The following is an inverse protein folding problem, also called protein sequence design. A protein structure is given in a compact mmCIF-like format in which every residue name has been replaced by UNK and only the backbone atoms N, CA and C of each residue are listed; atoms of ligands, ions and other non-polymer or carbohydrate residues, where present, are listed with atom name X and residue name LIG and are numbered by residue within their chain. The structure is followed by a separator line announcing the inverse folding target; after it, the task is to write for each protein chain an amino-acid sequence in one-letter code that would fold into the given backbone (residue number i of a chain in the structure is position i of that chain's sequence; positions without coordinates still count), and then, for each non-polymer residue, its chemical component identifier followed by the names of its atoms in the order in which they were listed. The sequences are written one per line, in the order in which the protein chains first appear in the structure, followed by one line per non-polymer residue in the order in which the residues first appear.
data_IF_368181789643
#
_entry.id   IF_368181789643
#
_cell.length_a   1.000
_cell.length_b   1.000
_cell.length_c   1.000
_cell.angle_alpha   90.00
_cell.angle_beta   90.00
_cell.angle_gamma   90.00
#
_symmetry.space_group_name_H-M   'P 1'
#
loop_
_entity.id
_entity.type
_entity.pdbx_description
1 polymer ?
#
# COMPACT_ATOMS: atom_id res chain seq x y z
N UNK A 1 -9.14 -1.21 30.56
CA UNK A 1 -9.82 -2.08 30.01
C UNK A 1 -9.60 -1.77 28.46
N UNK A 2 -9.27 -3.00 27.89
CA UNK A 2 -9.10 -3.13 26.41
C UNK A 2 -10.40 -3.19 25.97
N UNK A 3 -10.67 -2.64 24.77
CA UNK A 3 -12.27 -2.70 24.17
C UNK A 3 -12.39 -3.93 22.66
N UNK A 4 -12.65 -4.70 23.03
CA UNK A 4 -12.58 -6.05 22.05
C UNK A 4 -13.24 -5.50 20.92
N UNK A 5 -12.43 -6.20 19.70
CA UNK A 5 -12.74 -5.66 18.30
C UNK A 5 -14.38 -6.77 18.12
N UNK A 6 -15.09 -5.75 17.13
CA UNK A 6 -16.54 -6.37 16.60
C UNK A 6 -16.75 -6.98 15.15
N UNK A 7 -15.72 -6.64 14.52
CA UNK A 7 -15.65 -6.66 13.36
C UNK A 7 -14.40 -7.66 12.85
N UNK A 8 -14.78 -8.70 11.55
CA UNK A 8 -13.82 -9.91 11.18
C UNK A 8 -12.46 -9.31 10.75
N UNK A 9 -11.87 -10.11 10.66
CA UNK A 9 -10.11 -9.62 10.30
C UNK A 9 -10.50 -9.88 9.14
N UNK A 10 -11.02 -11.01 8.50
CA UNK A 10 -11.15 -11.61 6.93
C UNK A 10 -12.82 -11.57 6.87
N UNK A 11 -12.69 -10.54 5.55
CA UNK A 11 -14.36 -10.38 5.40
C UNK A 11 -15.07 -11.07 3.89
N UNK A 12 -13.89 -12.08 3.66
CA UNK A 12 -14.38 -12.88 2.27
C UNK A 12 -14.89 -14.31 2.88
N UNK A 13 -16.00 -14.93 2.34
CA UNK A 13 -15.59 -16.77 2.61
C UNK A 13 -14.60 -17.69 2.71
N UNK A 14 -14.71 -18.68 3.84
CA UNK A 14 -13.67 -19.42 3.64
C UNK A 14 -13.60 -20.15 2.20
N UNK A 15 -12.48 -19.75 1.51
CA UNK A 15 -12.14 -20.34 0.00
C UNK A 15 -12.50 -19.56 -1.03
N UNK A 16 -12.69 -18.14 -0.53
CA UNK A 16 -13.12 -17.03 -1.59
C UNK A 16 -11.52 -17.21 -2.60
N UNK A 17 -11.89 -17.39 -3.99
CA UNK A 17 -10.43 -16.51 -4.86
C UNK A 17 -9.57 -15.61 -4.51
N UNK A 18 -8.54 -15.81 -5.00
CA UNK A 18 -7.86 -14.01 -4.64
C UNK A 18 -5.92 -14.99 -4.24
N UNK A 19 -5.07 -13.69 -4.48
CA UNK A 19 -3.73 -14.29 -4.63
C UNK A 19 -3.21 -14.66 -2.99
N UNK A 20 -3.93 -14.50 -2.09
CA UNK A 20 -3.00 -15.06 -0.75
C UNK A 20 -3.43 -16.41 -0.81
N UNK A 21 -2.49 -17.66 -0.35
CA UNK A 21 -2.93 -18.29 0.25
C UNK A 21 -3.85 -18.75 1.18
N UNK A 22 -4.70 -20.22 1.35
CA UNK A 22 -5.64 -19.95 3.26
C UNK A 22 -4.52 -19.99 4.25
N UNK A 23 -2.95 -20.49 4.47
CA UNK A 23 -2.11 -20.81 5.15
C UNK A 23 -1.77 -18.96 5.44
N UNK A 24 -1.85 -18.20 4.49
CA UNK A 24 -1.19 -17.17 5.15
C UNK A 24 -2.59 -16.18 4.80
N UNK A 25 -3.13 -16.61 4.90
CA UNK A 25 -4.85 -15.79 5.37
C UNK A 25 -4.86 -15.66 6.81
N UNK A 26 -4.81 -17.29 7.52
CA UNK A 26 -4.96 -17.48 8.90
C UNK A 26 -3.68 -17.28 9.56
N UNK A 27 -2.56 -16.77 9.08
CA UNK A 27 -1.19 -16.02 9.36
C UNK A 27 -1.79 -14.48 9.66
N UNK A 28 -2.14 -13.78 8.56
CA UNK A 28 -2.90 -12.32 8.95
C UNK A 28 -3.90 -12.25 9.86
N UNK A 29 -5.14 -13.05 9.78
CA UNK A 29 -6.03 -13.31 10.81
C UNK A 29 -5.67 -13.29 11.85
N UNK A 30 -4.42 -14.00 12.53
CA UNK A 30 -3.78 -14.67 14.03
C UNK A 30 -3.13 -13.01 14.21
N UNK A 31 -1.95 -12.73 13.16
CA UNK A 31 -0.85 -11.52 13.55
C UNK A 31 -1.53 -10.04 13.25
N UNK A 32 -2.36 -9.84 12.19
CA UNK A 32 -2.87 -8.47 11.53
C UNK A 32 -1.63 -8.27 10.61
N UNK A 33 -0.99 -9.03 9.87
CA UNK A 33 -0.11 -7.99 8.85
C UNK A 33 0.29 -9.77 7.79
N UNK A 34 0.42 -9.16 7.00
CA UNK A 34 0.87 -10.25 6.12
C UNK A 34 2.35 -9.54 5.24
N UNK A 35 3.30 -10.83 4.86
CA UNK A 35 4.47 -10.10 4.69
C UNK A 35 4.59 -11.05 3.20
N UNK A 36 5.26 -10.23 2.17
CA UNK A 36 4.91 -11.09 0.66
C UNK A 36 6.69 -10.73 0.00
N UNK A 37 7.40 -11.89 -0.18
CA UNK A 37 8.69 -12.05 -0.35
C UNK A 37 8.28 -12.15 -2.07
N UNK A 38 9.37 -10.90 -2.42
CA UNK A 38 9.48 -10.35 -3.78
C UNK A 38 7.97 -10.29 -4.43
N UNK A 39 7.13 -9.53 -4.02
CA UNK A 39 5.88 -9.20 -4.68
C UNK A 39 6.11 -8.31 -5.94
N UNK A 40 6.97 -7.89 -6.32
CA UNK A 40 7.69 -6.86 -7.13
C UNK A 40 9.11 -7.27 -7.62
N UNK A 41 9.61 -7.48 -8.64
CA UNK A 41 11.36 -7.71 -9.48
C UNK A 41 12.06 -6.29 -9.02
N UNK A 42 13.33 -6.57 -8.94
CA UNK A 42 14.32 -5.95 -8.92
C UNK A 42 13.95 -4.56 -10.07
N UNK A 43 14.05 -5.18 -10.94
CA UNK A 43 13.77 -3.84 -12.31
C UNK A 43 12.54 -2.99 -11.73
N UNK A 44 11.82 -3.45 -11.20
CA UNK A 44 10.62 -3.01 -10.62
C UNK A 44 10.69 -2.09 -9.91
N UNK A 45 11.60 -2.23 -8.65
CA UNK A 45 11.99 -1.65 -7.53
C UNK A 45 12.65 -0.57 -7.93
N UNK A 46 13.88 -0.51 -8.95
CA UNK A 46 14.54 0.32 -9.95
C UNK A 46 13.45 1.33 -10.10
N UNK A 47 12.13 1.08 -10.78
CA UNK A 47 11.42 2.33 -11.18
C UNK A 47 10.78 2.79 -10.52
N UNK A 48 10.23 2.11 -8.95
CA UNK A 48 9.58 2.94 -8.19
C UNK A 48 10.96 3.86 -7.02
N UNK A 49 11.96 3.53 -7.05
CA UNK A 49 12.92 4.12 -6.67
C UNK A 49 13.54 5.38 -7.45
N UNK A 50 13.51 5.34 -8.46
CA UNK A 50 13.48 6.54 -9.43
C UNK A 50 12.26 7.31 -9.24
N UNK A 51 11.25 6.35 -9.39
CA UNK A 51 9.71 8.01 -9.17
C UNK A 51 10.14 8.52 -7.78
N UNK A 52 9.94 8.06 -7.23
CA UNK A 52 10.23 8.56 -5.15
C UNK A 52 11.67 9.66 -5.20
N UNK A 53 12.53 9.33 -6.04
CA UNK A 53 13.72 10.07 -5.89
C UNK A 53 13.18 11.61 -6.79
N UNK A 54 12.90 11.08 -7.73
CA UNK A 54 11.68 12.37 -8.40
C UNK A 54 11.04 13.50 -7.96
N UNK A 55 9.80 12.42 -7.36
CA UNK A 55 9.14 13.14 -6.53
C UNK A 55 9.56 14.03 -5.47
N UNK A 56 10.57 13.44 -4.48
CA UNK A 56 10.96 14.41 -3.24
C UNK A 56 11.98 15.42 -3.80
N UNK A 57 12.74 15.32 -4.77
CA UNK A 57 13.49 16.41 -5.36
C UNK A 57 12.90 17.48 -6.30
N UNK A 58 11.64 17.39 -6.84
CA UNK A 58 10.94 18.09 -6.88
C UNK A 58 10.30 19.20 -6.66
N UNK A 59 11.11 20.46 -6.46
CA UNK A 59 10.26 21.99 -5.67
C UNK A 59 8.88 21.74 -6.03
N UNK A 60 8.50 21.61 -6.88
CA UNK A 60 6.34 21.78 -6.83
C UNK A 60 6.10 20.61 -5.91
N UNK A 61 6.49 19.93 -6.44
CA UNK A 61 5.90 18.69 -4.92
C UNK A 61 6.28 19.00 -3.48
N UNK A 62 7.45 19.75 -3.12
CA UNK A 62 8.02 19.83 -2.28
C UNK A 62 6.86 21.34 -1.66
N UNK A 63 6.32 22.29 -2.54
CA UNK A 63 5.72 22.77 -2.56
C UNK A 63 4.08 22.92 -2.44
N UNK A 64 3.61 21.46 -2.50
CA UNK A 64 2.19 21.23 -2.83
C UNK A 64 1.73 21.04 -1.14
N UNK A 65 0.58 20.91 -0.66
CA UNK A 65 -0.13 20.78 0.57
C UNK A 65 0.04 19.36 0.74
N UNK A 66 0.06 18.67 -0.12
CA UNK A 66 0.24 17.00 0.01
C UNK A 66 1.39 16.55 0.83
N UNK A 67 2.26 17.80 0.83
CA UNK A 67 3.85 17.16 1.31
C UNK A 67 3.89 17.92 2.73
N UNK A 68 4.65 17.06 3.60
CA UNK A 68 4.95 17.37 4.52
C UNK A 68 6.76 16.83 5.06
N UNK A 69 7.08 18.68 5.17
CA UNK A 69 8.45 19.12 4.84
C UNK A 69 9.24 18.88 6.35
N UNK A 70 10.22 18.82 6.54
CA UNK A 70 10.79 18.90 7.71
C UNK A 70 11.17 19.94 8.15
N UNK A 71 10.99 20.86 9.37
CA UNK A 71 11.11 22.75 9.26
C UNK A 71 12.55 22.93 9.01
N UNK A 72 13.95 21.75 9.80
CA UNK A 72 15.17 22.10 9.65
C UNK A 72 16.17 22.18 8.71
N UNK A 73 15.79 20.49 8.53
CA UNK A 73 16.33 20.62 6.53
C UNK A 73 15.68 21.25 5.74
N UNK A 74 14.42 21.06 5.38
CA UNK A 74 13.76 21.28 4.35
C UNK A 74 13.45 20.14 3.61
N UNK A 75 13.62 18.98 3.95
CA UNK A 75 13.23 17.34 3.24
C UNK A 75 11.85 17.27 3.53
N UNK A 76 11.98 16.69 2.09
CA UNK A 76 10.26 15.74 2.12
C UNK A 76 10.66 14.78 3.23
N UNK A 77 9.49 14.48 3.97
CA UNK A 77 8.97 13.50 4.97
C UNK A 77 8.26 12.72 4.11
N UNK A 78 6.99 12.79 4.15
CA UNK A 78 5.74 12.24 3.38
C UNK A 78 5.40 13.02 2.23
N UNK A 79 4.86 12.33 1.12
CA UNK A 79 4.01 12.46 0.28
C UNK A 79 2.55 12.41 0.24
N UNK A 80 1.14 12.84 0.46
CA UNK A 80 0.13 11.82 0.79
C UNK A 80 -0.32 12.39 -0.85
N UNK A 81 -1.22 11.50 -1.26
CA UNK A 81 -2.05 10.98 -2.25
C UNK A 81 -1.26 10.83 -3.39
N UNK A 82 -0.43 10.04 -3.30
CA UNK A 82 0.83 10.01 -4.36
C UNK A 82 0.23 9.17 -5.39
N UNK A 83 -0.58 8.41 -5.55
CA UNK A 83 -1.53 7.62 -6.42
C UNK A 83 -2.02 8.61 -7.31
N UNK A 84 -2.31 9.79 -6.72
CA UNK A 84 -3.35 11.15 -7.70
C UNK A 84 -2.32 11.79 -8.41
N UNK A 85 -0.82 12.12 -7.66
CA UNK A 85 -0.12 13.02 -8.14
C UNK A 85 0.83 11.99 -9.48
N UNK A 86 1.21 10.53 -8.98
CA UNK A 86 2.25 9.91 -10.10
C UNK A 86 1.80 9.07 -10.63
N UNK A 87 1.50 8.60 -11.87
CA UNK A 87 1.15 7.35 -12.56
C UNK A 87 1.93 6.25 -12.15
N UNK A 88 3.17 6.36 -12.23
CA UNK A 88 3.27 5.01 -11.43
C UNK A 88 3.07 4.36 -10.21
N UNK A 89 3.09 5.29 -9.34
CA UNK A 89 2.60 5.06 -8.15
C UNK A 89 1.16 4.60 -8.42
N UNK A 90 0.35 5.29 -9.17
CA UNK A 90 -0.86 4.93 -9.33
C UNK A 90 -1.01 3.36 -9.90
N UNK A 91 -0.51 3.07 -10.68
CA UNK A 91 -0.05 1.30 -11.20
C UNK A 91 0.00 0.30 -10.35
N UNK A 92 1.13 1.17 -9.49
CA UNK A 92 1.24 0.12 -7.85
C UNK A 92 -0.01 -0.20 -7.40
N UNK A 93 -0.75 0.80 -7.34
CA UNK A 93 -1.97 0.40 -6.12
C UNK A 93 -2.98 -0.23 -7.03
N UNK A 94 -3.23 -0.03 -8.37
CA UNK A 94 -4.18 -0.57 -9.77
C UNK A 94 -3.95 -2.22 -9.23
N UNK A 95 -2.43 -2.91 -9.05
CA UNK A 95 -1.79 -3.72 -9.54
C UNK A 95 -2.59 -5.29 -8.91
N UNK A 96 -2.93 -5.80 -9.78
CA UNK A 96 -3.66 -6.93 -9.21
C UNK A 96 -3.01 -8.04 -8.04
N UNK A 97 -1.01 -7.64 -7.69
CA UNK A 97 -0.80 -8.11 -7.14
C UNK A 97 -1.14 -7.71 -5.63
N UNK A 98 -1.65 -6.67 -5.76
CA UNK A 98 -1.52 -5.12 -4.68
C UNK A 98 -3.43 -5.55 -3.95
N UNK A 99 -4.05 -5.01 -5.04
CA UNK A 99 -5.39 -4.49 -4.57
C UNK A 99 -6.24 -6.35 -4.95
N UNK A 100 -5.65 -7.02 -5.39
CA UNK A 100 -6.51 -8.59 -5.12
C UNK A 100 -6.23 -8.65 -4.05
N UNK A 101 -5.52 -8.68 -3.05
CA UNK A 101 -5.12 -9.22 -1.81
C UNK A 101 -6.14 -8.16 -1.09
N UNK A 102 -6.20 -6.94 -1.18
CA UNK A 102 -7.12 -6.14 -0.29
C UNK A 102 -8.25 -6.55 -0.37
N UNK A 103 -8.92 -6.87 -1.66
CA UNK A 103 -10.34 -7.55 -2.21
C UNK A 103 -10.67 -8.82 -1.41
N UNK A 104 -9.77 -9.62 -1.59
CA UNK A 104 -9.69 -10.78 -1.12
C UNK A 104 -9.39 -10.73 0.71
N UNK A 105 -9.19 -10.34 1.43
CA UNK A 105 -8.81 -10.08 2.52
C UNK A 105 -10.65 -8.80 3.29
N UNK A 106 -10.80 -7.98 2.43
CA UNK A 106 -12.23 -7.50 2.86
C UNK A 106 -13.41 -7.92 2.19
N UNK A 107 -13.58 -8.76 1.15
CA UNK A 107 -14.25 -9.47 0.63
C UNK A 107 -15.10 -8.81 -0.26
N UNK A 108 -14.57 -7.70 -0.89
CA UNK A 108 -15.79 -6.50 -1.59
C UNK A 108 -14.65 -5.58 -2.73
N UNK A 109 -15.33 -5.60 -3.55
CA UNK A 109 -14.52 -3.78 -4.07
C UNK A 109 -13.93 -2.65 -3.23
N UNK A 110 -12.43 -2.45 -3.66
CA UNK A 110 -11.95 -1.29 -3.11
C UNK A 110 -11.40 -0.13 -3.30
N UNK A 111 -11.36 1.01 -2.75
CA UNK A 111 -10.30 2.30 -3.30
C UNK A 111 -9.76 2.79 -2.33
N UNK A 112 -9.14 3.83 -2.78
CA UNK A 112 -8.00 4.60 -2.03
C UNK A 112 -8.15 6.19 -2.07
#
# INVERSE_FOLDING_TARGET
MTTPRQDPVIWSAPGAPGPVAAKDLQGYEHDGFLTVDQLISPDEVAVYRAELDRLISDPAVRADERSIVEKQSQNVRSVFEVHRISEVFAGLVRDERVVGRARQILGSDVYV
#
